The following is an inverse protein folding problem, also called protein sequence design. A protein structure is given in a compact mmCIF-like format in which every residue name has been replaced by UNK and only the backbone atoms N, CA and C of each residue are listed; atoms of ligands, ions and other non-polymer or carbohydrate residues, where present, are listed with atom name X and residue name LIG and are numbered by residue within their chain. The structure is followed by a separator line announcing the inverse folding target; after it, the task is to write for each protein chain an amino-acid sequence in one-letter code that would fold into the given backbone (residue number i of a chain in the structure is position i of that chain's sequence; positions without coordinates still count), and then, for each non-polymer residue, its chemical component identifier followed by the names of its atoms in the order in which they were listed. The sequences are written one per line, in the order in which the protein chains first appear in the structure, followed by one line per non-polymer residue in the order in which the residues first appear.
data_IF_084757104791
#
_entry.id   IF_084757104791
#
_cell.length_a   1.000
_cell.length_b   1.000
_cell.length_c   1.000
_cell.angle_alpha   90.00
_cell.angle_beta   90.00
_cell.angle_gamma   90.00
#
_symmetry.space_group_name_H-M   'P 1'
#
loop_
_entity.id
_entity.type
_entity.pdbx_description
1 polymer ?
#
# COMPACT_ATOMS: atom_id res chain seq x y z
N UNK A 1 -44.99 22.97 -53.63
CA UNK A 1 -44.59 23.75 -52.46
C UNK A 1 -44.70 22.82 -51.42
N UNK A 2 -43.49 22.54 -50.34
CA UNK A 2 -43.09 22.10 -49.33
C UNK A 2 -43.54 20.21 -48.58
N UNK A 3 -42.46 19.41 -49.34
CA UNK A 3 -42.67 18.22 -49.24
C UNK A 3 -41.60 17.94 -47.56
N UNK A 4 -42.05 16.87 -46.82
CA UNK A 4 -41.07 17.14 -45.16
C UNK A 4 -40.20 16.49 -45.22
N UNK A 5 -38.97 16.54 -45.32
CA UNK A 5 -37.59 15.75 -44.94
C UNK A 5 -37.34 15.66 -43.56
N UNK A 6 -37.99 13.95 -42.90
CA UNK A 6 -38.27 13.56 -41.49
C UNK A 6 -36.31 13.31 -41.57
N UNK A 7 -35.74 13.83 -40.25
CA UNK A 7 -34.34 13.98 -40.26
C UNK A 7 -34.08 12.62 -38.78
N UNK A 8 -34.02 11.64 -38.76
CA UNK A 8 -33.77 10.40 -38.03
C UNK A 8 -32.72 11.08 -36.73
N UNK A 9 -33.02 11.61 -36.23
CA UNK A 9 -32.23 11.53 -35.05
C UNK A 9 -31.09 10.78 -34.35
N UNK A 10 -30.43 9.89 -34.67
CA UNK A 10 -29.57 8.83 -34.44
C UNK A 10 -28.95 9.78 -33.30
N UNK A 11 -29.22 9.38 -31.66
CA UNK A 11 -28.63 10.04 -30.44
C UNK A 11 -27.85 8.85 -30.04
N UNK A 12 -26.61 8.69 -30.18
CA UNK A 12 -25.18 8.25 -29.81
C UNK A 12 -25.05 9.02 -27.89
N UNK A 13 -25.64 7.74 -27.43
CA UNK A 13 -25.25 7.63 -26.11
C UNK A 13 -23.76 7.56 -25.57
N UNK A 14 -22.69 8.36 -25.82
CA UNK A 14 -21.58 8.33 -25.09
C UNK A 14 -21.63 8.17 -23.26
N UNK A 15 -21.09 7.04 -22.74
CA UNK A 15 -20.78 6.81 -21.43
C UNK A 15 -19.47 7.27 -21.41
N UNK A 16 -19.54 8.62 -20.61
CA UNK A 16 -18.54 9.33 -20.03
C UNK A 16 -18.45 8.57 -18.68
N UNK A 17 -17.73 7.60 -18.61
CA UNK A 17 -17.29 6.90 -16.97
C UNK A 17 -16.02 7.70 -16.56
N UNK A 18 -16.37 8.75 -15.74
CA UNK A 18 -15.44 9.72 -14.73
C UNK A 18 -14.94 8.87 -13.99
N UNK A 19 -13.59 8.09 -14.75
CA UNK A 19 -13.23 7.77 -13.78
C UNK A 19 -11.98 8.80 -13.29
N UNK A 20 -12.40 10.00 -12.18
CA UNK A 20 -12.22 10.60 -10.90
C UNK A 20 -10.68 10.24 -10.32
N UNK A 21 -9.84 9.56 -11.14
CA UNK A 21 -8.20 9.14 -11.14
C UNK A 21 -7.61 10.37 -10.27
N UNK A 22 -8.06 11.57 -9.88
CA UNK A 22 -6.93 12.68 -9.79
C UNK A 22 -5.97 12.16 -9.29
N UNK A 23 -4.93 13.23 -9.79
CA UNK A 23 -3.08 13.17 -8.66
C UNK A 23 -3.15 13.38 -7.42
N UNK A 24 -2.59 12.20 -6.60
CA UNK A 24 -2.55 12.75 -5.19
C UNK A 24 -1.98 13.94 -4.76
N UNK A 25 -3.01 14.63 -3.90
CA UNK A 25 -2.96 16.11 -3.99
C UNK A 25 -1.31 16.65 -2.39
N UNK A 26 -0.91 16.80 -3.21
CA UNK A 26 0.70 17.20 -2.08
C UNK A 26 0.83 17.44 -0.94
N UNK A 27 -0.68 17.51 0.08
CA UNK A 27 -0.70 17.13 1.43
C UNK A 27 -1.36 15.84 2.09
N UNK A 28 -1.59 14.71 0.91
CA UNK A 28 -2.03 14.21 1.85
C UNK A 28 -0.63 12.78 2.62
N UNK A 29 0.46 13.05 1.92
CA UNK A 29 1.63 11.98 2.69
C UNK A 29 1.96 12.58 4.13
N UNK A 30 1.87 11.47 4.63
CA UNK A 30 2.43 11.45 6.05
C UNK A 30 3.49 11.70 6.32
N UNK A 31 4.31 12.94 6.80
CA UNK A 31 5.68 13.20 7.03
C UNK A 31 6.44 12.18 8.41
N UNK A 32 7.34 11.39 8.26
CA UNK A 32 8.42 10.52 8.83
C UNK A 32 9.70 11.54 8.81
N UNK A 33 10.00 11.06 10.41
CA UNK A 33 11.69 11.23 10.35
C UNK A 33 12.28 10.31 9.50
N UNK A 34 13.84 11.16 8.90
CA UNK A 34 14.53 10.29 8.18
C UNK A 34 15.21 8.55 8.63
N UNK A 35 15.14 8.71 9.44
CA UNK A 35 15.15 7.21 10.34
C UNK A 35 14.24 5.95 9.86
N UNK A 36 12.92 6.72 10.32
CA UNK A 36 11.38 6.30 9.96
C UNK A 36 11.58 5.90 8.99
N UNK A 37 11.78 6.58 7.59
CA UNK A 37 11.57 6.45 6.20
C UNK A 37 12.63 5.32 6.46
N UNK A 38 13.78 5.35 6.44
CA UNK A 38 14.61 4.22 6.52
C UNK A 38 14.46 3.18 6.63
N UNK A 39 13.69 2.81 7.83
CA UNK A 39 12.72 2.01 8.39
C UNK A 39 11.79 0.95 7.13
N UNK A 40 11.10 1.92 6.67
CA UNK A 40 9.80 1.90 5.59
C UNK A 40 10.59 1.32 4.24
N UNK A 41 11.59 2.08 3.94
CA UNK A 41 12.15 1.61 2.97
C UNK A 41 13.14 -0.05 2.83
N UNK A 42 13.69 -0.31 4.12
CA UNK A 42 14.53 -1.06 4.19
C UNK A 42 13.32 -2.64 4.44
N UNK A 43 12.59 -2.16 5.41
CA UNK A 43 11.46 -3.37 5.05
C UNK A 43 10.67 -4.18 3.79
N UNK A 44 11.22 -3.32 2.70
CA UNK A 44 10.87 -3.59 1.61
C UNK A 44 11.50 -4.52 0.98
N UNK A 45 13.01 -4.53 1.92
CA UNK A 45 13.90 -6.01 1.49
C UNK A 45 13.03 -7.32 1.69
N UNK A 46 12.25 -7.56 2.71
CA UNK A 46 11.94 -8.43 3.17
C UNK A 46 11.07 -9.56 2.01
N UNK A 47 9.86 -8.88 1.54
CA UNK A 47 9.24 -8.94 0.29
C UNK A 47 9.68 -10.27 -0.50
N UNK A 48 8.56 -11.26 -1.00
CA UNK A 48 8.91 -12.28 -1.68
C UNK A 48 9.69 -12.21 -2.85
N UNK A 49 8.58 -11.44 -3.63
CA UNK A 49 9.17 -11.41 -4.72
C UNK A 49 10.18 -9.64 -5.37
N UNK A 50 10.73 -9.84 -6.37
CA UNK A 50 11.60 -8.33 -6.80
C UNK A 50 10.34 -7.75 -7.21
N UNK A 51 8.97 -7.53 -7.92
CA UNK A 51 8.01 -7.06 -7.66
C UNK A 51 7.20 -6.54 -6.32
N UNK A 52 7.42 -7.44 -5.45
CA UNK A 52 6.89 -6.85 -4.60
C UNK A 52 7.33 -6.26 -3.79
N UNK A 53 8.61 -6.13 -3.85
CA UNK A 53 9.53 -4.90 -3.20
C UNK A 53 9.54 -3.98 -3.72
N UNK A 54 9.52 -3.81 -5.26
CA UNK A 54 9.33 -2.68 -5.86
C UNK A 54 8.06 -1.84 -5.73
N UNK A 55 6.85 -2.65 -5.84
CA UNK A 55 5.79 -2.15 -5.22
C UNK A 55 5.32 -1.89 -3.86
N UNK A 56 6.02 -2.33 -2.93
CA UNK A 56 6.98 -1.98 -1.42
C UNK A 56 7.16 0.02 -1.55
N UNK A 57 8.49 -0.29 -2.29
CA UNK A 57 8.97 0.79 -2.44
C UNK A 57 8.34 2.60 -2.90
N UNK A 58 7.19 1.66 -3.43
CA UNK A 58 6.58 2.43 -4.87
C UNK A 58 5.56 3.17 -3.76
N UNK A 59 4.46 2.30 -2.86
CA UNK A 59 3.51 2.53 -1.80
C UNK A 59 4.30 3.71 -0.60
N UNK A 60 5.58 3.37 -0.44
CA UNK A 60 6.47 3.65 1.02
C UNK A 60 6.14 5.55 0.52
N UNK A 61 7.04 5.70 -1.12
CA UNK A 61 7.12 6.79 -1.55
C UNK A 61 5.72 7.86 -2.10
N UNK A 62 4.23 7.00 -2.42
CA UNK A 62 3.30 7.35 -2.36
C UNK A 62 2.56 7.90 -0.81
N UNK A 63 3.12 7.43 0.36
CA UNK A 63 2.49 7.23 1.41
C UNK A 63 3.26 8.30 2.42
N UNK A 64 4.48 8.43 2.04
CA UNK A 64 5.55 8.94 3.15
C UNK A 64 6.31 9.97 2.38
N UNK A 65 7.12 11.44 3.20
CA UNK A 65 7.66 11.96 3.25
C UNK A 65 8.55 12.28 3.97
N UNK A 66 10.10 12.47 4.25
CA UNK A 66 10.62 13.13 5.06
C UNK A 66 10.77 14.78 5.83
N UNK A 67 10.32 14.13 6.62
CA UNK A 67 10.01 15.53 7.25
C UNK A 67 10.54 15.42 9.03
N UNK A 68 9.04 15.61 9.91
CA UNK A 68 9.25 15.39 11.04
C UNK A 68 9.04 14.02 11.43
N UNK A 69 9.48 13.65 12.47
CA UNK A 69 8.98 12.28 13.56
C UNK A 69 7.42 12.35 13.91
N UNK A 70 7.28 11.18 12.98
CA UNK A 70 5.82 10.84 13.59
C UNK A 70 5.42 10.06 14.41
N UNK A 71 5.14 9.76 15.54
CA UNK A 71 4.23 9.23 16.98
C UNK A 71 3.23 9.14 16.75
N UNK A 72 2.50 8.72 15.39
CA UNK A 72 1.33 8.05 14.97
C UNK A 72 1.72 7.00 14.09
N UNK A 73 2.87 7.12 13.57
CA UNK A 73 3.52 5.94 12.64
C UNK A 73 3.60 4.15 13.90
N UNK A 74 2.88 3.41 13.36
CA UNK A 74 2.94 2.17 14.33
C UNK A 74 4.13 1.48 13.59
N UNK A 75 5.50 1.73 14.61
CA UNK A 75 6.50 0.94 14.54
C UNK A 75 6.56 0.18 15.89
N UNK A 76 6.93 -1.13 14.62
CA UNK A 76 7.01 -2.09 15.66
C UNK A 76 8.39 -2.76 15.87
N UNK A 77 8.84 -4.17 17.09
CA UNK A 77 10.11 -4.28 17.22
C UNK A 77 9.75 -5.87 17.69
N UNK A 78 9.97 -7.18 17.02
CA UNK A 78 10.14 -8.09 17.64
C UNK A 78 11.76 -9.33 17.44
N UNK A 79 12.12 -9.66 17.96
CA UNK A 79 13.54 -10.07 17.92
C UNK A 79 14.19 -9.79 16.52
N UNK A 80 14.49 -8.14 17.60
CA UNK A 80 15.55 -7.82 16.57
C UNK A 80 15.42 -6.91 15.22
N UNK A 81 13.90 -7.45 14.91
CA UNK A 81 13.74 -6.88 13.58
C UNK A 81 12.52 -5.83 13.82
N UNK A 82 12.71 -4.69 13.29
CA UNK A 82 11.77 -3.11 13.53
C UNK A 82 11.19 -3.02 11.77
N UNK A 83 9.98 -3.36 11.47
CA UNK A 83 8.84 -2.21 10.76
C UNK A 83 8.48 -1.80 11.17
N UNK A 84 7.84 -0.71 9.93
CA UNK A 84 6.91 0.26 10.31
C UNK A 84 5.94 0.30 9.48
N UNK A 85 4.51 0.82 9.77
CA UNK A 85 3.84 1.13 8.80
C UNK A 85 3.21 -0.54 8.41
N UNK A 86 1.96 -0.45 7.71
CA UNK A 86 1.33 -1.34 6.95
C UNK A 86 2.21 -2.11 6.13
N UNK A 87 2.34 -3.32 6.53
CA UNK A 87 2.99 -4.70 5.53
C UNK A 87 2.20 -5.49 4.70
N UNK A 88 2.57 -5.86 3.78
CA UNK A 88 1.68 -6.39 2.76
C UNK A 88 2.69 -8.29 2.84
N UNK A 89 1.05 -8.90 3.28
CA UNK A 89 1.62 -10.38 3.32
C UNK A 89 2.47 -11.09 2.16
N UNK A 90 2.49 -11.64 1.62
CA UNK A 90 2.87 -13.07 0.74
C UNK A 90 2.13 -14.34 1.00
N UNK A 91 1.98 -15.04 0.20
CA UNK A 91 1.26 -16.82 0.86
C UNK A 91 2.61 -17.13 1.86
N UNK A 92 3.37 -17.19 1.89
CA UNK A 92 4.48 -17.80 2.75
C UNK A 92 4.33 -16.95 4.18
N UNK A 93 4.33 -15.81 4.36
CA UNK A 93 4.22 -14.67 5.22
C UNK A 93 3.13 -15.09 5.91
N UNK A 94 1.73 -15.28 5.39
CA UNK A 94 0.67 -15.72 5.53
C UNK A 94 0.51 -17.03 6.23
N UNK A 95 1.07 -17.83 5.95
CA UNK A 95 0.63 -19.17 6.06
C UNK A 95 1.86 -19.05 7.57
N UNK A 96 2.85 -18.51 7.51
CA UNK A 96 3.47 -18.82 8.80
C UNK A 96 3.37 -18.03 10.09
N UNK A 97 2.21 -16.81 9.76
CA UNK A 97 1.50 -15.86 10.33
C UNK A 97 0.91 -16.84 11.16
N UNK A 98 -0.55 -17.56 10.19
CA UNK A 98 -1.61 -18.26 11.28
C UNK A 98 -1.07 -19.37 11.93
N UNK A 99 -0.01 -20.18 11.05
CA UNK A 99 1.14 -21.03 12.79
C UNK A 99 1.51 -20.75 13.48
N UNK A 100 2.13 -19.51 13.32
CA UNK A 100 2.48 -19.03 14.94
C UNK A 100 1.50 -18.31 15.32
N UNK A 101 0.42 -17.93 14.80
CA UNK A 101 -0.90 -17.48 15.95
C UNK A 101 -1.46 -19.09 16.89
N UNK A 102 -1.56 -19.96 15.72
CA UNK A 102 -1.96 -21.48 16.09
C UNK A 102 -1.29 -21.68 17.82
N UNK A 103 -0.11 -21.72 17.13
CA UNK A 103 1.05 -22.17 18.32
C UNK A 103 1.39 -20.72 19.47
N UNK A 104 0.73 -19.96 19.92
CA UNK A 104 0.11 -19.03 20.76
C UNK A 104 0.88 -17.59 20.66
N UNK A 105 1.75 -17.34 19.46
CA UNK A 105 2.39 -15.86 19.29
C UNK A 105 0.90 -14.96 19.00
N UNK A 106 1.49 -14.10 19.51
CA UNK A 106 0.30 -12.85 19.62
C UNK A 106 0.20 -12.20 17.47
N UNK A 107 -0.77 -12.03 16.65
CA UNK A 107 -1.07 -11.36 15.36
C UNK A 107 0.61 -10.51 15.67
N UNK A 108 0.66 -9.21 16.39
CA UNK A 108 1.51 -8.21 16.02
C UNK A 108 3.06 -8.51 16.10
N UNK A 109 3.47 -9.86 16.72
CA UNK A 109 4.45 -10.58 16.80
C UNK A 109 4.96 -11.14 15.69
N UNK A 110 3.76 -12.13 15.44
CA UNK A 110 4.17 -13.55 14.31
C UNK A 110 4.46 -12.49 12.80
N UNK A 111 3.57 -11.26 12.69
CA UNK A 111 3.01 -10.63 11.75
C UNK A 111 4.67 -9.56 11.57
N UNK A 112 5.29 -9.36 12.31
CA UNK A 112 6.98 -8.94 12.15
C UNK A 112 7.67 -10.11 11.77
N UNK A 113 7.67 -11.05 12.42
CA UNK A 113 8.87 -12.18 12.52
C UNK A 113 8.57 -13.04 11.13
N UNK A 114 7.19 -13.03 11.03
CA UNK A 114 7.27 -13.53 9.51
C UNK A 114 7.08 -13.18 8.10
N UNK A 115 6.90 -11.70 8.73
CA UNK A 115 7.42 -10.92 7.43
C UNK A 115 8.67 -10.86 7.17
N UNK A 116 9.61 -11.24 7.92
CA UNK A 116 10.74 -10.61 7.49
C UNK A 116 11.92 -12.50 7.96
N UNK A 117 11.49 -13.52 8.35
CA UNK A 117 11.73 -14.71 8.40
C UNK A 117 11.16 -15.90 7.78
N UNK A 118 10.01 -15.85 7.09
CA UNK A 118 9.01 -16.37 6.74
C UNK A 118 9.75 -17.38 5.56
#
# INVERSE_FOLDING_TARGET
MKWITTVVVFTTTTLATLLTGGPPVAGDRQPVSTDQYRILTRQCGYADTAQARRDCRAEVGRRYVVGARSDTLDCRTYAGITVCGVIKLGEAEKKCLRTSMASGITYRRAEVECYALA
#
